data_IF_356052589148
#
_entry.id   IF_356052589148
#
_cell.length_a   1.000
_cell.length_b   1.000
_cell.length_c   1.000
_cell.angle_alpha   90.00
_cell.angle_beta   90.00
_cell.angle_gamma   90.00
#
_symmetry.space_group_name_H-M   'P 1'
#
loop_
_entity.id
_entity.type
_entity.pdbx_description
1 polymer ?
#
# COMPACT_ATOMS: atom_id res chain seq x y z
N UNK A 1 9.60 -11.42 -37.04
CA UNK A 1 8.93 -13.44 -36.77
C UNK A 1 8.05 -13.37 -35.30
N UNK A 2 7.32 -12.73 -35.31
CA UNK A 2 6.38 -13.11 -34.48
C UNK A 2 6.54 -14.32 -33.90
N UNK A 3 6.60 -14.39 -32.48
CA UNK A 3 6.65 -15.28 -31.34
C UNK A 3 5.35 -15.14 -31.17
N UNK A 4 3.95 -15.78 -31.77
CA UNK A 4 2.58 -15.63 -31.31
C UNK A 4 2.83 -16.26 -29.60
N UNK A 5 2.59 -15.80 -28.72
CA UNK A 5 2.16 -16.02 -27.09
C UNK A 5 1.27 -17.18 -27.67
N UNK A 6 1.41 -18.42 -27.72
CA UNK A 6 0.55 -19.36 -27.21
C UNK A 6 -0.22 -19.36 -26.32
N UNK A 7 -0.99 -18.66 -26.12
CA UNK A 7 -2.06 -19.07 -24.85
C UNK A 7 -2.13 -20.36 -24.63
N UNK A 8 -0.87 -20.00 -23.38
CA UNK A 8 -0.61 -21.62 -22.60
C UNK A 8 -1.97 -21.67 -22.12
N UNK A 9 -2.80 -22.29 -21.76
CA UNK A 9 -3.78 -23.28 -21.23
C UNK A 9 -3.14 -23.90 -20.14
N UNK A 10 -2.29 -23.23 -19.16
CA UNK A 10 -1.99 -24.46 -18.06
C UNK A 10 -3.26 -24.99 -17.64
N UNK A 11 -2.80 -26.48 -17.60
CA UNK A 11 -4.45 -27.47 -16.58
C UNK A 11 -4.91 -26.54 -15.56
N UNK A 12 -6.49 -26.30 -15.68
CA UNK A 12 -6.42 -25.30 -14.79
C UNK A 12 -6.80 -25.57 -13.10
N UNK A 13 -5.69 -24.56 -12.58
CA UNK A 13 -5.12 -24.21 -11.52
C UNK A 13 -6.03 -23.79 -10.49
N UNK A 14 -6.22 -24.89 -9.42
CA UNK A 14 -7.08 -25.64 -8.47
C UNK A 14 -6.99 -23.74 -7.51
N UNK A 15 -8.23 -23.30 -6.97
CA UNK A 15 -7.85 -22.69 -5.53
C UNK A 15 -7.38 -22.46 -4.47
N UNK A 16 -6.88 -23.73 -3.84
CA UNK A 16 -5.93 -23.93 -3.31
C UNK A 16 -4.55 -23.88 -3.56
N UNK A 17 -4.15 -23.75 -4.83
CA UNK A 17 -2.91 -23.42 -5.29
C UNK A 17 -2.79 -21.97 -5.63
N UNK A 18 -3.83 -21.53 -6.00
CA UNK A 18 -3.48 -20.07 -6.15
C UNK A 18 -3.56 -19.31 -5.34
N UNK A 19 -4.29 -19.83 -3.68
CA UNK A 19 -3.67 -19.19 -2.20
C UNK A 19 -2.61 -19.44 -1.76
N UNK A 20 -1.93 -20.71 -1.95
CA UNK A 20 -0.72 -20.48 -1.96
C UNK A 20 0.29 -19.80 -2.57
N UNK A 21 -0.10 -19.62 -3.59
CA UNK A 21 1.03 -18.81 -4.82
C UNK A 21 0.68 -17.58 -4.05
N UNK A 22 -0.34 -16.76 -3.95
CA UNK A 22 -0.43 -15.39 -3.24
C UNK A 22 0.09 -15.62 -1.95
N UNK A 23 -0.20 -16.51 -0.90
CA UNK A 23 0.84 -16.37 0.46
C UNK A 23 1.90 -16.50 0.11
N UNK A 24 2.27 -16.85 -0.71
CA UNK A 24 4.02 -17.07 -0.89
C UNK A 24 4.55 -15.97 -1.59
N UNK A 25 4.04 -15.07 -2.46
CA UNK A 25 4.30 -14.72 -3.15
C UNK A 25 4.24 -12.66 -2.37
N UNK A 26 3.77 -12.89 -1.73
CA UNK A 26 3.00 -11.98 -0.67
C UNK A 26 4.51 -12.06 1.02
N UNK A 27 4.89 -13.26 0.64
CA UNK A 27 5.91 -13.34 2.15
C UNK A 27 5.61 -13.65 3.29
N UNK A 28 3.56 -14.24 3.30
CA UNK A 28 3.20 -14.64 3.99
C UNK A 28 2.74 -16.17 4.62
N UNK A 29 3.63 -16.80 3.92
CA UNK A 29 3.50 -18.53 4.19
C UNK A 29 5.45 -18.68 4.23
N UNK A 30 5.95 -18.51 5.35
CA UNK A 30 6.05 -18.25 6.48
C UNK A 30 5.74 -16.84 6.52
N UNK A 31 4.80 -15.97 7.29
CA UNK A 31 4.82 -14.69 8.31
C UNK A 31 6.09 -14.50 8.43
N UNK A 32 6.23 -12.82 8.01
CA UNK A 32 7.74 -12.43 8.78
C UNK A 32 8.99 -13.23 8.51
N UNK A 33 9.04 -13.70 6.91
CA UNK A 33 9.87 -14.47 6.61
C UNK A 33 11.19 -14.00 5.96
N UNK A 34 11.28 -12.23 5.93
CA UNK A 34 12.29 -11.41 5.66
C UNK A 34 12.68 -10.95 7.06
N UNK A 35 14.06 -10.13 7.11
CA UNK A 35 14.66 -10.04 8.13
C UNK A 35 15.71 -8.20 7.85
N UNK A 36 15.37 -7.42 8.51
CA UNK A 36 16.38 -6.05 8.55
C UNK A 36 15.63 -5.07 7.63
N UNK A 37 16.41 -4.31 7.52
CA UNK A 37 16.34 -3.15 6.40
C UNK A 37 16.27 -3.93 5.01
N UNK A 38 17.45 -4.77 5.25
CA UNK A 38 16.63 -5.45 3.18
C UNK A 38 15.49 -6.31 3.25
N UNK A 39 15.24 -6.40 4.57
CA UNK A 39 13.93 -7.44 4.11
C UNK A 39 12.85 -6.30 3.82
N UNK A 40 13.05 -4.93 4.46
CA UNK A 40 12.21 -3.80 4.12
C UNK A 40 12.23 -3.59 2.91
N UNK A 41 13.51 -3.43 2.19
CA UNK A 41 14.02 -2.75 1.30
C UNK A 41 13.53 -4.34 -0.02
N UNK A 42 13.57 -5.32 0.04
CA UNK A 42 12.88 -6.10 -0.94
C UNK A 42 11.42 -6.38 -0.60
N UNK A 43 10.86 -5.86 0.17
CA UNK A 43 9.00 -5.92 -0.02
C UNK A 43 8.84 -4.74 -1.19
N UNK A 44 9.24 -3.11 -0.58
CA UNK A 44 9.27 -2.27 -1.77
C UNK A 44 9.76 -2.73 -3.06
N UNK A 45 10.74 -3.07 -3.45
CA UNK A 45 11.57 -4.02 -4.78
C UNK A 45 10.58 -4.98 -5.13
N UNK A 46 9.70 -5.78 -4.10
CA UNK A 46 8.76 -6.56 -4.94
C UNK A 46 7.13 -6.30 -5.25
N UNK A 47 6.70 -4.95 -4.12
CA UNK A 47 5.70 -4.36 -4.65
C UNK A 47 5.59 -2.97 -5.40
N UNK A 48 6.62 -2.79 -5.29
CA UNK A 48 6.92 -1.59 -6.27
C UNK A 48 6.48 0.30 -5.67
N UNK A 49 5.38 -0.36 -4.78
CA UNK A 49 4.18 0.53 -4.44
C UNK A 49 3.73 0.21 -3.22
N UNK A 50 3.81 0.56 -1.97
CA UNK A 50 2.67 0.50 -0.46
C UNK A 50 1.89 1.73 -0.23
N UNK A 51 0.67 1.34 0.04
CA UNK A 51 0.07 2.84 0.41
C UNK A 51 0.22 3.29 1.62
N UNK A 52 0.88 4.47 1.97
CA UNK A 52 1.00 5.26 3.40
C UNK A 52 -0.61 5.88 3.77
N UNK A 53 -0.86 5.53 4.48
CA UNK A 53 -1.54 6.11 5.63
C UNK A 53 -1.18 6.38 6.92
N UNK A 54 -1.61 7.56 7.38
CA UNK A 54 -1.38 8.27 8.50
C UNK A 54 -2.03 7.92 9.69
N UNK A 55 -3.16 7.17 9.47
CA UNK A 55 -3.77 6.41 10.63
C UNK A 55 -3.12 5.63 11.45
N UNK A 56 -3.15 5.67 12.60
CA UNK A 56 -1.93 4.87 13.56
C UNK A 56 -2.78 3.98 14.74
N UNK A 57 -4.15 4.18 14.62
CA UNK A 57 -4.83 3.23 15.59
C UNK A 57 -4.53 1.51 16.01
N UNK A 58 -4.26 0.57 14.67
CA UNK A 58 -3.54 -0.04 14.77
C UNK A 58 -1.80 -0.24 14.29
N UNK A 59 -1.50 0.98 14.27
CA UNK A 59 0.06 1.27 13.61
C UNK A 59 -0.41 1.86 11.88
N UNK A 60 0.43 2.34 11.41
CA UNK A 60 0.16 2.76 10.05
C UNK A 60 0.71 2.06 9.01
N UNK A 61 -0.68 2.34 7.82
CA UNK A 61 -0.85 1.44 6.73
C UNK A 61 0.42 0.62 6.25
N UNK A 62 1.43 1.38 5.64
CA UNK A 62 2.67 0.74 5.70
C UNK A 62 3.19 0.25 6.25
N UNK A 63 3.65 0.65 7.57
CA UNK A 63 4.33 -0.16 8.55
C UNK A 63 3.25 -1.45 9.18
N UNK A 64 1.92 -1.91 8.73
CA UNK A 64 1.79 -2.83 9.15
C UNK A 64 1.87 -3.69 7.70
N UNK A 65 1.65 -3.37 6.64
CA UNK A 65 2.26 -4.49 5.14
C UNK A 65 3.48 -4.23 5.75
N UNK A 66 4.66 -3.74 6.14
CA UNK A 66 5.93 -4.32 6.67
C UNK A 66 6.48 -5.51 7.56
N UNK A 67 5.66 -4.77 8.70
CA UNK A 67 5.66 -5.96 10.14
C UNK A 67 4.80 -7.31 9.60
N UNK A 68 4.41 -7.26 8.64
CA UNK A 68 3.46 -8.84 8.32
C UNK A 68 4.20 -9.34 7.53
N UNK A 69 5.67 -8.77 6.97
CA UNK A 69 6.63 -9.84 5.99
C UNK A 69 7.99 -9.66 6.74
N UNK A 70 8.23 -8.97 7.39
CA UNK A 70 9.61 -8.70 7.97
C UNK A 70 9.89 -9.17 9.53
N UNK A 71 10.70 -9.71 9.90
CA UNK A 71 10.48 -9.86 11.48
C UNK A 71 11.64 -8.96 12.22
N UNK A 72 10.39 -8.67 13.48
CA UNK A 72 11.86 -7.77 14.18
C UNK A 72 11.38 -6.37 13.23
N UNK A 73 10.47 -5.89 12.23
CA UNK A 73 9.53 -4.68 11.79
C UNK A 73 10.15 -3.84 12.98
N UNK A 74 10.84 -2.41 12.44
CA UNK A 74 10.75 -1.13 13.17
C UNK A 74 10.20 0.07 12.09
N UNK A 75 9.05 0.32 12.66
CA UNK A 75 9.01 2.01 12.01
C UNK A 75 9.90 2.65 11.33
N UNK A 76 11.33 2.53 11.88
CA UNK A 76 11.75 3.06 11.62
C UNK A 76 13.17 3.20 10.65
N UNK A 77 12.93 1.64 10.30
CA UNK A 77 13.26 0.87 8.95
C UNK A 77 12.73 2.10 7.76
N UNK A 78 11.63 1.87 7.87
CA UNK A 78 10.78 2.76 5.97
C UNK A 78 10.84 4.33 6.78
N UNK A 79 11.00 4.75 7.83
CA UNK A 79 11.50 5.93 8.25
C UNK A 79 13.13 6.25 7.16
N UNK A 80 13.73 5.66 7.33
CA UNK A 80 15.27 5.36 7.19
C UNK A 80 14.97 5.67 5.44
N UNK A 81 14.55 4.32 4.78
CA UNK A 81 14.90 4.16 3.50
C UNK A 81 13.69 5.51 3.06
N UNK A 82 13.21 6.27 3.60
CA UNK A 82 12.43 7.37 2.91
C UNK A 82 13.53 8.80 3.23
N UNK A 83 14.81 8.67 4.14
CA UNK A 83 14.93 9.88 4.95
C UNK A 83 16.51 9.29 3.87
N UNK A 84 16.63 8.57 3.48
CA UNK A 84 17.65 8.10 2.14
C UNK A 84 17.43 8.34 1.05
N UNK A 85 16.12 8.91 1.14
CA UNK A 85 15.69 8.85 -0.34
C UNK A 85 15.52 7.81 -1.42
N UNK A 86 15.78 6.50 -1.20
CA UNK A 86 15.54 5.01 -1.22
C UNK A 86 14.16 5.03 -2.19
N UNK A 87 13.07 5.73 -1.51
CA UNK A 87 11.65 5.65 -1.73
C UNK A 87 11.15 6.67 -1.34
N UNK A 88 10.04 7.80 -2.54
CA UNK A 88 9.63 9.00 -2.34
C UNK A 88 8.23 8.65 -2.18
N UNK A 89 7.14 9.60 -2.00
CA UNK A 89 5.98 9.77 -2.12
C UNK A 89 5.40 10.38 -3.74
N UNK A 90 4.29 9.03 -4.12
CA UNK A 90 3.61 9.45 -5.21
C UNK A 90 2.28 9.08 -5.45
N UNK A 91 1.53 9.60 -6.19
CA UNK A 91 0.25 9.29 -6.24
C UNK A 91 0.63 7.69 -7.14
N UNK A 92 -0.24 6.78 -6.91
CA UNK A 92 -0.17 5.57 -7.55
C UNK A 92 -1.98 5.09 -7.03
N UNK A 93 -2.21 4.18 -6.55
CA UNK A 93 -3.48 3.51 -6.59
C UNK A 93 -3.96 4.24 -5.61
N UNK A 94 -3.46 4.86 -4.36
CA UNK A 94 -3.62 6.65 -3.49
C UNK A 94 -2.10 6.76 -3.84
N UNK A 95 -2.25 7.78 -2.21
CA UNK A 95 -0.63 7.95 -1.97
C UNK A 95 -0.07 6.83 -1.23
N UNK A 96 1.26 6.94 -1.82
CA UNK A 96 2.18 5.70 -1.76
C UNK A 96 3.47 6.06 -1.70
N UNK A 97 4.27 5.03 -0.88
CA UNK A 97 5.72 5.03 -0.98
C UNK A 97 6.31 4.03 -2.46
N UNK A 98 7.18 4.52 -3.18
CA UNK A 98 7.75 4.28 -4.39
C UNK A 98 8.72 4.27 -4.40
N UNK A 99 9.60 3.38 -4.99
CA UNK A 99 11.30 3.74 -5.05
C UNK A 99 11.73 4.66 -6.13
N UNK A 100 12.58 5.42 -5.64
CA UNK A 100 12.91 6.54 -5.98
C UNK A 100 13.51 6.06 -7.44
N UNK A 101 13.46 5.19 -7.57
CA UNK A 101 14.22 4.54 -9.05
C UNK A 101 13.44 4.77 -9.98
N UNK A 102 12.26 4.81 -9.62
CA UNK A 102 10.53 4.87 -10.59
C UNK A 102 10.15 6.34 -10.73
N UNK A 103 10.67 6.98 -10.10
CA UNK A 103 10.33 8.88 -10.63
C UNK A 103 10.29 8.89 -11.54
N UNK A 104 10.70 8.37 -12.45
CA UNK A 104 10.44 9.07 -14.06
C UNK A 104 9.16 8.58 -14.47
N UNK A 105 8.70 7.93 -14.38
CA UNK A 105 7.20 6.94 -14.47
C UNK A 105 6.30 7.84 -13.61
N UNK A 106 6.77 8.55 -12.37
CA UNK A 106 5.15 9.43 -11.75
C UNK A 106 4.97 10.36 -11.93
N UNK A 107 5.83 10.85 -12.58
CA UNK A 107 6.24 12.80 -12.85
C UNK A 107 4.78 13.35 -14.09
N UNK A 108 4.04 12.39 -14.78
CA UNK A 108 3.07 12.93 -15.00
C UNK A 108 1.72 13.34 -14.27
N UNK A 109 1.39 12.74 -13.58
CA UNK A 109 0.41 12.64 -12.45
C UNK A 109 0.43 12.89 -10.96
N UNK A 110 1.04 13.95 -11.23
CA UNK A 110 1.83 14.55 -9.70
C UNK A 110 0.46 15.64 -9.40
N UNK A 111 -0.84 15.90 -9.81
CA UNK A 111 -2.15 16.43 -9.68
C UNK A 111 -2.88 15.93 -10.54
N UNK A 112 -4.05 16.39 -10.64
CA UNK A 112 -5.63 16.48 -11.46
C UNK A 112 -5.68 17.37 -12.45
N UNK A 113 -5.16 18.24 -12.65
CA UNK A 113 -5.41 19.40 -13.55
C UNK A 113 -4.50 19.54 -14.49
N UNK A 114 -3.40 18.58 -14.35
CA UNK A 114 -2.59 18.81 -15.63
C UNK A 114 -1.72 19.87 -15.24
N UNK A 115 0.12 19.24 -15.99
CA UNK A 115 0.98 21.05 -15.87
C UNK A 115 0.81 21.85 -16.33
N UNK A 116 -0.27 22.21 -17.39
CA UNK A 116 -0.84 23.40 -17.81
C UNK A 116 -1.53 24.09 -16.68
N UNK A 117 -2.58 23.53 -16.33
CA UNK A 117 -3.33 24.59 -15.29
C UNK A 117 -2.11 24.76 -13.71
N UNK A 118 -1.30 24.38 -13.62
CA UNK A 118 -0.52 24.39 -12.67
C UNK A 118 0.88 25.05 -13.13
N UNK A 119 1.20 25.35 -14.27
CA UNK A 119 2.04 26.95 -14.68
C UNK A 119 1.13 27.76 -14.62
N UNK A 120 -0.09 28.30 -14.83
CA UNK A 120 -0.45 29.17 -15.20
C UNK A 120 -0.80 29.35 -13.77
N UNK A 121 -1.60 28.60 -13.02
CA UNK A 121 -1.38 29.09 -11.07
C UNK A 121 0.13 30.03 -10.73
N UNK A 122 1.35 29.14 -11.17
CA UNK A 122 2.34 29.81 -10.83
C UNK A 122 2.53 31.51 -11.84
N UNK A 123 2.39 31.23 -12.44
CA UNK A 123 2.14 32.68 -13.53
C UNK A 123 1.21 34.04 -12.60
N UNK A 124 0.08 33.00 -12.36
CA UNK A 124 -1.22 34.33 -11.69
C UNK A 124 -0.33 34.57 -10.10
N UNK A 125 0.12 33.81 -9.66
CA UNK A 125 0.92 34.01 -8.19
C UNK A 125 2.37 34.22 -8.32
N UNK A 126 3.35 35.14 -9.44
CA UNK A 126 4.34 35.18 -9.69
C UNK A 126 5.52 35.57 -8.40
N UNK A 127 4.68 36.53 -8.31
CA UNK A 127 5.16 37.09 -6.68
C UNK A 127 5.67 36.71 -5.55
N UNK A 128 4.19 35.47 -5.12
CA UNK A 128 4.57 34.70 -3.96
C UNK A 128 5.68 33.60 -4.33
N UNK A 129 5.17 32.58 -5.95
CA UNK A 129 6.11 31.29 -6.51
C UNK A 129 7.75 32.09 -6.45
N UNK A 130 7.68 33.33 -6.99
CA UNK A 130 9.35 33.41 -6.70
C UNK A 130 10.12 33.58 -5.03
N UNK A 131 8.85 33.80 -4.06
CA UNK A 131 9.41 34.35 -2.97
C UNK A 131 9.47 33.05 -1.69
N UNK A 132 8.11 32.09 -2.28
CA UNK A 132 8.96 30.60 -2.23
C UNK A 132 9.83 29.80 -2.38
N UNK A 133 10.23 30.04 -3.34
CA UNK A 133 11.54 29.54 -4.05
C UNK A 133 12.66 30.00 -3.88
N UNK A 134 12.73 31.42 -3.19
CA UNK A 134 13.65 32.10 -3.04
C UNK A 134 14.28 31.72 -1.49
N UNK A 135 13.28 31.39 -0.48
CA UNK A 135 13.43 30.85 0.73
C UNK A 135 13.81 29.68 0.65
N UNK A 136 12.91 28.88 0.16
CA UNK A 136 13.32 27.15 0.02
C UNK A 136 15.09 26.88 -0.79
N UNK A 137 15.46 28.06 -1.49
CA UNK A 137 16.82 27.99 -1.61
C UNK A 137 18.17 28.28 -0.61
N UNK A 138 17.65 29.31 0.04
CA UNK A 138 18.13 29.67 1.31
C UNK A 138 18.20 29.18 2.54
N UNK A 139 16.67 28.27 2.72
CA UNK A 139 16.74 27.79 4.15
C UNK A 139 16.61 26.61 4.29
N UNK A 140 16.08 25.80 3.23
CA UNK A 140 16.25 24.52 2.68
C UNK A 140 14.74 23.81 3.05
N UNK A 141 14.07 22.77 3.58
CA UNK A 141 13.18 22.18 3.30
C UNK A 141 11.76 23.03 4.31
N UNK A 142 10.50 23.68 3.43
CA UNK A 142 10.26 24.26 4.68
C UNK A 142 8.59 23.75 3.87
N UNK A 143 7.41 24.12 4.94
CA UNK A 143 6.48 23.82 5.08
C UNK A 143 5.53 24.98 4.19
N UNK A 144 4.68 25.10 3.87
CA UNK A 144 3.42 26.02 3.23
C UNK A 144 2.75 26.75 4.73
N UNK A 145 2.96 25.85 5.95
CA UNK A 145 2.92 26.69 7.66
C UNK A 145 3.79 27.81 8.17
N UNK A 146 5.11 27.72 6.83
CA UNK A 146 6.40 28.76 7.51
C UNK A 146 6.12 29.88 6.65
N UNK A 147 5.14 29.97 6.03
CA UNK A 147 4.98 31.59 5.33
C UNK A 147 3.46 32.00 5.74
N UNK A 148 3.36 33.17 5.42
CA UNK A 148 1.97 34.30 5.87
C UNK A 148 0.47 33.79 4.60
N UNK A 149 -0.29 33.51 4.99
CA UNK A 149 -1.11 33.47 3.84
C UNK A 149 -1.26 34.60 3.39
N UNK A 150 -1.53 34.40 2.16
CA UNK A 150 -1.70 35.42 1.41
C UNK A 150 -3.10 35.11 0.25
N UNK A 151 -3.59 36.26 -0.17
CA UNK A 151 -5.27 35.65 -0.81
C UNK A 151 -4.28 35.51 -2.45
N UNK A 152 -4.71 34.15 -3.05
CA UNK A 152 -4.27 34.22 -4.08
C UNK A 152 -5.72 34.22 -5.38
N UNK A 153 -5.21 34.06 -6.65
CA UNK A 153 -5.90 35.18 -8.16
C UNK A 153 -7.17 34.15 -8.48
N UNK A 154 -6.94 32.80 -7.77
CA UNK A 154 -8.09 31.94 -7.80
C UNK A 154 -9.71 31.97 -6.47
N UNK A 155 -10.81 31.96 -6.89
CA UNK A 155 -11.45 31.66 -5.42
C UNK A 155 -12.18 30.04 -5.45
N UNK A 156 -12.01 29.81 -4.13
CA UNK A 156 -12.31 28.25 -3.72
C UNK A 156 -13.70 28.26 -3.77
N UNK A 157 -14.61 27.10 -3.60
CA UNK A 157 -15.97 26.86 -3.44
C UNK A 157 -16.52 27.38 -2.71
N UNK A 158 -16.28 27.95 -1.69
CA UNK A 158 -17.08 28.81 -0.96
C UNK A 158 -16.78 30.23 -1.36
N UNK A 159 -16.60 30.85 -2.68
CA UNK A 159 -15.95 32.03 -3.08
C UNK A 159 -15.40 32.66 -2.55
N UNK A 160 -14.07 32.63 -1.72
CA UNK A 160 -13.41 33.13 -1.07
C UNK A 160 -11.75 33.03 -1.54
N UNK A 161 -11.22 33.92 -1.66
CA UNK A 161 -9.93 33.87 -2.48
C UNK A 161 -9.08 32.63 -1.57
N UNK A 162 -8.17 31.58 -2.71
CA UNK A 162 -7.72 30.60 -2.72
C UNK A 162 -6.20 30.75 -1.87
N UNK A 163 -5.95 30.24 -1.07
CA UNK A 163 -4.31 30.33 -0.48
C UNK A 163 -3.45 30.07 -1.15
N UNK A 164 -2.71 31.40 -2.11
CA UNK A 164 -1.71 31.44 -2.69
C UNK A 164 -0.55 30.78 -2.60
N UNK A 165 0.05 30.47 -1.44
CA UNK A 165 1.37 30.26 -0.91
C UNK A 165 0.80 28.64 -1.24
N UNK A 166 -0.42 27.82 -0.63
CA UNK A 166 -0.55 26.78 -0.85
C UNK A 166 -0.89 25.84 -2.25
N UNK A 167 -1.53 27.21 -3.19
CA UNK A 167 -1.51 26.75 -4.90
C UNK A 167 -0.02 26.79 -5.34
N UNK A 168 0.86 27.28 -4.88
CA UNK A 168 2.12 27.88 -5.60
C UNK A 168 2.82 26.39 -4.81
N UNK A 169 2.66 25.74 -3.60
CA UNK A 169 3.36 24.56 -3.26
C UNK A 169 2.65 23.71 -3.82
N UNK A 170 1.49 23.29 -4.19
CA UNK A 170 0.90 22.46 -5.11
C UNK A 170 1.43 22.70 -6.78
N UNK A 171 1.71 23.56 -7.20
CA UNK A 171 1.47 23.84 -8.27
C UNK A 171 3.13 23.30 -8.80
N UNK A 172 3.91 24.34 -7.83
CA UNK A 172 5.74 23.70 -8.20
C UNK A 172 5.77 22.07 -8.01
N UNK A 173 4.86 21.16 -6.43
CA UNK A 173 5.04 19.90 -6.61
C UNK A 173 5.13 18.92 -8.12
N UNK A 174 3.76 19.86 -8.67
CA UNK A 174 3.35 18.80 -10.25
C UNK A 174 4.00 19.14 -10.93
N UNK A 175 4.91 20.25 -11.35
CA UNK A 175 5.59 20.75 -11.92
C UNK A 175 7.24 20.22 -11.85
N UNK A 176 7.14 19.80 -10.61
CA UNK A 176 8.32 19.19 -10.66
C UNK A 176 9.56 20.21 -10.44
N UNK A 177 9.34 21.63 -9.25
CA UNK A 177 10.21 22.03 -9.00
C UNK A 177 10.74 21.35 -7.66
N UNK A 178 9.62 21.40 -6.75
CA UNK A 178 10.14 21.38 -5.27
C UNK A 178 9.61 19.66 -5.09
N UNK A 179 9.88 18.83 -4.00
CA UNK A 179 9.34 17.53 -3.88
C UNK A 179 9.47 17.76 -2.05
N UNK A 180 8.23 16.53 -1.72
CA UNK A 180 8.50 16.65 -0.42
C UNK A 180 9.41 15.53 0.16
N UNK A 181 10.58 16.78 0.91
CA UNK A 181 11.43 16.37 1.62
C UNK A 181 11.40 15.73 3.26
N UNK A 182 10.44 15.76 3.92
CA UNK A 182 9.94 15.24 5.11
C UNK A 182 8.09 15.34 5.35
N UNK A 183 8.05 14.72 6.59
CA UNK A 183 6.84 14.98 7.18
C UNK A 183 6.82 14.98 8.28
N UNK A 184 6.15 15.79 9.61
CA UNK A 184 6.85 15.57 10.56
C UNK A 184 4.86 15.64 11.14
N UNK A 185 4.12 14.17 11.59
CA UNK A 185 2.84 13.91 11.39
C UNK A 185 2.20 14.39 9.87
N UNK A 186 1.19 15.29 10.00
CA UNK A 186 0.72 15.38 8.85
C UNK A 186 1.50 16.78 7.85
N UNK A 187 2.03 17.40 8.75
CA UNK A 187 2.97 18.66 8.30
C UNK A 187 4.09 18.32 7.37
N UNK A 188 3.44 18.65 6.10
CA UNK A 188 4.79 18.53 5.01
C UNK A 188 5.73 20.14 4.50
N UNK A 189 6.74 19.12 4.66
CA UNK A 189 7.92 20.06 4.46
C UNK A 189 8.75 19.63 3.03
N UNK A 190 8.93 20.89 1.67
CA UNK A 190 8.84 20.55 0.88
C UNK A 190 10.96 21.44 0.71
N UNK A 191 11.61 20.72 -0.22
CA UNK A 191 12.46 21.25 -0.87
C UNK A 191 12.89 21.03 -2.29
N UNK A 192 13.83 21.79 -2.92
CA UNK A 192 14.16 21.82 -4.25
C UNK A 192 14.16 19.91 -5.16
N UNK A 193 13.50 19.70 -5.91
CA UNK A 193 13.81 18.19 -6.22
C UNK A 193 15.33 17.69 -7.00
N UNK A 194 15.84 18.82 -7.23
CA UNK A 194 17.20 18.31 -7.36
C UNK A 194 18.38 18.11 -6.31
N UNK A 195 18.05 18.60 -5.15
CA UNK A 195 18.49 17.82 -3.63
C UNK A 195 17.61 16.85 -2.88
N UNK A 196 17.04 16.44 -3.44
CA UNK A 196 16.22 14.97 -3.03
C UNK A 196 16.45 14.15 -3.95
N UNK A 197 16.55 14.42 -5.09
CA UNK A 197 16.31 12.65 -5.87
C UNK A 197 17.85 13.12 -6.90
N UNK A 198 18.52 11.64 -7.24
CA UNK A 198 19.30 12.11 -8.04
C UNK A 198 19.51 12.35 -9.53
N UNK A 199 20.58 12.96 -10.04
CA UNK A 199 20.34 13.89 -10.91
C UNK A 199 20.27 12.93 -12.59
N UNK A 200 20.73 11.41 -12.30
CA UNK A 200 20.53 10.59 -13.55
C UNK A 200 18.47 10.39 -13.54
N UNK A 201 17.86 10.08 -12.69
CA UNK A 201 16.26 9.82 -12.09
C UNK A 201 16.09 11.07 -12.65
N UNK A 202 16.35 12.43 -12.10
CA UNK A 202 15.93 13.39 -12.52
C UNK A 202 16.15 13.96 -14.01
N UNK A 203 17.09 13.70 -15.03
CA UNK A 203 17.15 13.83 -16.12
C UNK A 203 16.40 12.98 -17.19
N UNK A 204 16.09 11.83 -16.52
CA UNK A 204 15.51 10.81 -17.42
C UNK A 204 14.28 11.20 -18.00
N UNK A 205 13.95 11.70 -19.07
CA UNK A 205 12.13 11.62 -19.67
C UNK A 205 11.70 10.03 -19.98
N UNK A 206 10.37 10.13 -19.68
CA UNK A 206 9.36 9.21 -19.71
C UNK A 206 8.72 9.29 -20.62
N UNK A 207 7.99 9.22 -21.97
CA UNK A 207 6.74 9.27 -22.53
C UNK A 207 5.35 8.97 -21.60
N UNK A 208 4.74 9.64 -21.99
CA UNK A 208 3.54 9.47 -20.99
C UNK A 208 2.95 8.35 -20.85
N UNK A 209 2.89 7.59 -22.10
CA UNK A 209 2.22 6.01 -22.78
C UNK A 209 3.02 5.42 -21.74
N UNK A 210 4.46 4.79 -21.89
CA UNK A 210 5.43 4.37 -20.70
C UNK A 210 4.57 4.82 -19.48
N UNK A 211 4.69 5.58 -19.09
CA UNK A 211 4.26 6.08 -17.66
C UNK A 211 2.78 5.59 -16.88
N UNK A 212 2.39 5.75 -17.88
CA UNK A 212 0.73 4.78 -17.72
C UNK A 212 0.90 3.35 -17.95
N UNK A 213 1.96 2.52 -19.12
CA UNK A 213 1.82 1.25 -18.60
C UNK A 213 2.52 1.04 -17.36
N UNK A 214 3.71 1.66 -17.03
CA UNK A 214 4.47 1.13 -15.77
C UNK A 214 3.56 1.11 -14.50
N UNK A 215 2.35 2.08 -14.30
CA UNK A 215 1.27 2.55 -13.08
C UNK A 215 0.61 0.93 -13.89
N UNK A 216 -0.23 0.97 -14.49
CA UNK A 216 -1.39 -0.14 -14.46
C UNK A 216 -0.16 -1.53 -13.97
N UNK A 217 1.09 -1.58 -15.16
CA UNK A 217 1.94 -3.44 -14.71
C UNK A 217 2.44 -3.24 -13.04
N UNK A 218 2.69 -2.02 -12.31
CA UNK A 218 2.62 -1.88 -11.35
C UNK A 218 1.91 -2.08 -10.28
N UNK A 219 0.23 -2.31 -10.60
CA UNK A 219 -0.61 -2.65 -9.75
C UNK A 219 -0.93 -4.74 -9.48
N UNK A 220 -0.31 -5.08 -11.01
CA UNK A 220 0.31 -6.49 -11.32
C UNK A 220 0.88 -6.93 -10.13
N UNK A 221 2.26 -5.75 -10.34
CA UNK A 221 3.44 -6.33 -9.67
C UNK A 221 2.79 -6.18 -7.77
N UNK A 222 2.07 -5.65 -7.70
CA UNK A 222 1.67 -5.00 -5.65
C UNK A 222 0.53 -6.54 -5.93
N UNK A 223 -0.11 -6.55 -6.45
CA UNK A 223 -1.21 -8.00 -6.35
C UNK A 223 -0.80 -9.54 -6.00
N UNK A 224 0.25 -8.92 -7.42
CA UNK A 224 0.61 -10.70 -8.39
C UNK A 224 -0.47 -11.42 -9.24
N UNK A 225 -1.41 -11.05 -8.86
CA UNK A 225 -2.86 -11.74 -9.63
C UNK A 225 -4.40 -11.15 -9.85
N UNK A 226 -4.13 -10.36 -10.89
CA UNK A 226 -5.16 -9.62 -11.15
C UNK A 226 -6.31 -9.85 -12.40
N UNK A 227 -7.30 -9.68 -12.04
CA UNK A 227 -8.07 -9.57 -13.75
C UNK A 227 -8.26 -8.06 -14.54
N UNK A 228 -8.32 -7.97 -15.63
CA UNK A 228 -8.72 -6.87 -16.46
C UNK A 228 -9.67 -5.66 -15.94
N UNK A 229 -10.27 -6.38 -14.91
CA UNK A 229 -11.62 -5.10 -13.86
C UNK A 229 -10.85 -5.36 -12.49
N UNK A 230 -10.98 -3.85 -12.21
CA UNK A 230 -10.55 -3.76 -10.68
C UNK A 230 -11.74 -3.20 -9.90
N UNK A 231 -11.69 -3.81 -8.76
CA UNK A 231 -12.55 -3.89 -7.59
C UNK A 231 -12.06 -2.88 -7.02
N UNK A 232 -12.65 -1.61 -6.32
CA UNK A 232 -12.37 -0.94 -5.31
C UNK A 232 -11.78 0.31 -5.82
N UNK A 233 -11.40 0.71 -7.13
CA UNK A 233 -10.23 1.56 -7.95
C UNK A 233 -9.12 0.97 -7.80
N UNK A 234 -8.71 -0.22 -7.85
CA UNK A 234 -7.78 -0.40 -8.06
C UNK A 234 -6.61 0.09 -9.30
N UNK A 235 -7.54 0.08 -10.18
CA UNK A 235 -7.36 0.97 -11.70
C UNK A 235 -7.66 2.12 -11.71
N UNK A 236 -7.60 3.40 -10.43
CA UNK A 236 -8.15 4.58 -10.21
C UNK A 236 -7.02 5.39 -10.81
N UNK A 237 -7.06 6.65 -11.25
CA UNK A 237 -5.92 7.33 -11.75
C UNK A 237 -4.78 6.90 -12.43
N UNK A 238 -5.11 6.16 -13.29
CA UNK A 238 -3.95 5.90 -14.51
C UNK A 238 -4.63 6.19 -15.58
N UNK A 239 -5.85 5.81 -16.25
CA UNK A 239 -6.38 6.52 -17.62
C UNK A 239 -8.05 6.25 -17.67
N UNK A 240 -8.37 6.53 -18.21
CA UNK A 240 -10.01 6.51 -18.37
C UNK A 240 -9.91 4.72 -19.21
N UNK A 241 -11.32 4.29 -18.74
CA UNK A 241 -11.61 2.71 -19.41
C UNK A 241 -10.92 2.29 -20.09
N UNK A 242 -11.16 2.78 -21.62
CA UNK A 242 -11.19 2.75 -23.23
C UNK A 242 -9.40 2.86 -23.17
N UNK A 243 -9.06 3.89 -22.77
CA UNK A 243 -7.51 3.75 -22.95
C UNK A 243 -6.55 2.82 -22.25
N UNK A 244 -7.11 2.59 -21.03
CA UNK A 244 -6.93 1.25 -20.05
C UNK A 244 -7.31 -0.12 -20.43
N UNK A 245 -8.02 -0.09 -21.08
CA UNK A 245 -8.14 -1.51 -21.98
C UNK A 245 -6.98 -1.57 -22.90
N UNK A 246 -6.37 -0.72 -23.93
CA UNK A 246 -5.77 -0.38 -24.39
C UNK A 246 -4.00 -0.33 -24.23
N UNK A 247 -4.06 -0.15 -23.02
CA UNK A 247 -2.69 0.09 -22.19
C UNK A 247 -2.50 -1.85 -21.63
N UNK A 248 -3.76 -2.22 -21.42
CA UNK A 248 -3.65 -3.33 -20.85
C UNK A 248 -3.73 -4.23 -21.75
N UNK A 249 -4.09 -4.47 -23.39
CA UNK A 249 -3.54 -5.07 -23.93
C UNK A 249 -2.48 -4.84 -24.94
N UNK A 250 -1.64 -4.06 -24.59
CA UNK A 250 -0.59 -3.67 -25.03
C UNK A 250 0.87 -4.08 -24.13
N UNK A 251 0.22 -3.93 -22.65
CA UNK A 251 1.24 -5.43 -21.83
C UNK A 251 1.19 -6.62 -22.19
N UNK A 252 0.09 -7.04 -22.40
CA UNK A 252 -0.10 -8.72 -23.15
C UNK A 252 0.77 -8.52 -24.03
N UNK A 253 0.42 -7.93 -25.07
CA UNK A 253 1.51 -8.35 -26.53
C UNK A 253 2.83 -7.75 -26.34
N UNK A 254 3.13 -7.87 -25.30
CA UNK A 254 4.90 -6.72 -24.82
C UNK A 254 5.19 -7.93 -23.87
N UNK A 255 4.21 -8.97 -23.82
CA UNK A 255 4.32 -10.21 -23.03
C UNK A 255 5.15 -10.25 -21.73
N UNK A 256 4.69 -8.77 -21.07
CA UNK A 256 4.91 -7.99 -19.72
C UNK A 256 3.45 -8.45 -18.60
N UNK A 257 2.95 -9.21 -19.79
CA UNK A 257 1.10 -9.61 -18.40
C UNK A 257 1.24 -11.13 -19.05
N UNK A 258 1.08 -12.19 -19.02
CA UNK A 258 0.18 -13.51 -19.05
C UNK A 258 -1.01 -13.77 -18.40
N UNK A 259 -1.71 -13.92 -19.93
CA UNK A 259 -3.28 -14.57 -19.30
C UNK A 259 -3.33 -15.75 -18.79
N UNK A 260 -4.03 -16.21 -17.85
CA UNK A 260 -4.56 -17.51 -16.92
C UNK A 260 -5.65 -17.42 -16.81
N UNK A 261 -6.31 -18.82 -16.77
CA UNK A 261 -7.51 -18.92 -16.32
C UNK A 261 -7.65 -20.15 -14.93
N UNK A 262 -8.32 -19.39 -13.95
CA UNK A 262 -8.45 -20.15 -12.71
C UNK A 262 -10.08 -20.86 -12.33
N UNK A 263 -9.82 -21.84 -12.08
CA UNK A 263 -10.94 -22.82 -11.92
C UNK A 263 -12.18 -22.01 -11.09
N UNK A 264 -11.86 -21.84 -10.35
CA UNK A 264 -13.00 -20.95 -9.19
C UNK A 264 -12.92 -19.29 -9.23
N UNK A 265 -12.43 -18.55 -10.65
CA UNK A 265 -12.62 -17.35 -11.16
C UNK A 265 -13.25 -16.93 -12.43
N UNK A 266 -14.10 -16.38 -12.13
CA UNK A 266 -14.56 -15.74 -13.51
C UNK A 266 -14.24 -15.46 -14.48
N UNK A 267 -13.60 -15.13 -15.61
CA UNK A 267 -12.50 -14.32 -16.59
C UNK A 267 -11.40 -14.18 -16.28
N UNK A 268 -10.71 -14.19 -17.46
CA UNK A 268 -8.68 -14.09 -17.74
C UNK A 268 -8.36 -13.51 -16.58
N UNK A 269 -7.09 -13.91 -15.80
CA UNK A 269 -6.20 -13.35 -14.66
C UNK A 269 -5.19 -13.27 -15.12
N UNK A 270 -4.48 -12.00 -14.75
CA UNK A 270 -3.19 -11.76 -15.48
C UNK A 270 -1.88 -11.67 -14.51
N UNK A 271 -0.82 -12.20 -14.85
CA UNK A 271 0.42 -12.39 -14.14
C UNK A 271 1.69 -12.12 -14.16
N UNK A 272 2.47 -11.63 -13.53
CA UNK A 272 3.80 -11.24 -14.32
C UNK A 272 4.70 -12.70 -14.90
N UNK A 273 5.14 -12.36 -16.10
CA UNK A 273 6.04 -13.72 -16.82
C UNK A 273 6.66 -14.67 -15.97
N UNK A 274 7.54 -13.79 -14.94
CA UNK A 274 8.66 -14.40 -13.62
C UNK A 274 7.83 -15.41 -12.70
N UNK A 275 6.61 -15.03 -12.32
CA UNK A 275 6.18 -15.44 -11.39
C UNK A 275 5.34 -16.94 -11.86
N UNK A 276 5.42 -17.29 -12.86
CA UNK A 276 4.37 -18.44 -13.56
C UNK A 276 4.38 -19.25 -13.02
N UNK A 277 5.93 -19.64 -12.83
CA UNK A 277 6.48 -21.11 -12.17
C UNK A 277 6.09 -20.89 -11.04
N UNK A 278 6.34 -20.22 -9.85
CA UNK A 278 5.72 -19.69 -8.59
C UNK A 278 4.08 -20.31 -8.56
N UNK A 279 3.07 -19.80 -9.54
CA UNK A 279 1.94 -19.91 -9.73
C UNK A 279 1.78 -21.36 -10.00
N UNK A 280 2.14 -22.00 -10.84
CA UNK A 280 2.42 -23.45 -11.41
C UNK A 280 2.57 -24.35 -10.63
N UNK A 281 3.90 -24.24 -9.30
CA UNK A 281 4.21 -24.80 -8.37
C UNK A 281 4.15 -24.10 -6.87
N UNK A 282 3.55 -23.22 -6.63
CA UNK A 282 3.64 -23.09 -5.21
C UNK A 282 3.98 -23.85 -3.85
N UNK A 283 5.13 -23.41 -3.00
CA UNK A 283 5.51 -23.89 -2.25
C UNK A 283 4.21 -24.35 -1.17
N UNK A 284 4.45 -25.31 -0.24
CA UNK A 284 3.22 -25.70 1.09
C UNK A 284 3.23 -24.48 1.68
N UNK A 285 1.66 -24.02 2.21
CA UNK A 285 1.82 -22.97 3.24
C UNK A 285 2.20 -23.30 4.63
N UNK A 286 3.91 -22.48 5.27
CA UNK A 286 3.95 -22.95 6.66
C UNK A 286 2.49 -22.32 7.24
N UNK A 287 2.04 -23.02 8.54
CA UNK A 287 1.67 -22.38 9.51
C UNK A 287 2.02 -21.79 10.04
N UNK A 288 1.20 -20.33 9.86
CA UNK A 288 2.34 -19.22 10.61
C UNK A 288 0.90 -18.35 10.51
N UNK A 289 0.88 -17.43 11.59
CA UNK A 289 -0.23 -15.77 11.02
C UNK A 289 0.41 -14.87 11.32
N UNK A 290 -0.55 -13.51 10.22
CA UNK A 290 0.09 -12.79 10.14
C UNK A 290 -0.97 -11.99 10.15
N UNK A 291 -1.37 -10.49 10.85
CA UNK A 291 -2.09 -9.35 10.71
C UNK A 291 -1.96 -8.69 9.38
N UNK A 292 -3.15 -8.70 8.50
CA UNK A 292 -2.88 -7.92 7.42
C UNK A 292 -3.54 -6.48 7.54
N UNK A 293 -2.64 -5.45 6.87
CA UNK A 293 -3.36 -3.91 6.97
C UNK A 293 -4.09 -3.74 5.60
N UNK A 294 -5.12 -2.89 6.14
CA UNK A 294 -6.78 -2.45 5.59
C UNK A 294 -6.53 -2.57 3.37
N UNK A 295 -5.42 -1.89 3.34
CA UNK A 295 -4.84 -1.10 2.37
C UNK A 295 -3.63 -2.24 2.01
N UNK A 296 -3.27 -3.28 2.07
CA UNK A 296 -2.65 -4.11 1.67
C UNK A 296 -2.90 -4.94 0.29
N UNK A 297 -1.64 -5.20 -0.47
CA UNK A 297 -2.16 -5.24 -2.04
C UNK A 297 -2.45 -6.66 -2.11
N UNK A 298 -2.44 -7.74 -1.17
CA UNK A 298 -3.23 -9.13 -1.17
C UNK A 298 -4.71 -8.64 -1.03
N UNK A 299 -5.52 -7.67 -0.47
CA UNK A 299 -7.11 -7.43 -0.31
C UNK A 299 -7.69 -6.23 -1.64
N UNK A 300 -6.68 -6.25 -2.75
CA UNK A 300 -6.93 -5.43 -3.54
C UNK A 300 -8.56 -5.54 -4.17
N UNK A 301 -8.62 -7.04 -4.56
CA UNK A 301 -9.71 -7.37 -5.30
C UNK A 301 -10.32 -8.09 -4.68
N UNK A 302 -11.46 -7.53 -3.99
CA UNK A 302 -12.32 -7.96 -3.18
C UNK A 302 -13.40 -9.49 -3.91
N UNK A 303 -13.71 -9.27 -5.15
CA UNK A 303 -14.22 -10.35 -5.42
C UNK A 303 -13.62 -11.76 -5.53
N UNK A 304 -11.97 -11.54 -6.07
CA UNK A 304 -10.94 -12.37 -5.71
C UNK A 304 -10.70 -13.25 -4.62
N UNK A 305 -10.98 -12.22 -3.54
CA UNK A 305 -11.44 -12.80 -1.88
C UNK A 305 -12.19 -13.45 -1.54
N UNK A 306 -13.19 -12.89 -2.18
CA UNK A 306 -14.67 -13.96 -1.37
C UNK A 306 -14.64 -15.30 -2.43
N UNK A 307 -13.97 -14.96 -3.67
CA UNK A 307 -14.10 -16.77 -4.51
C UNK A 307 -13.14 -17.47 -3.96
N UNK A 308 -11.84 -16.92 -3.98
CA UNK A 308 -10.36 -18.11 -3.04
C UNK A 308 -10.63 -17.94 -1.95
N UNK A 309 -10.55 -17.54 -1.13
CA UNK A 309 -10.94 -17.15 0.84
C UNK A 309 -11.74 -17.42 1.15
N UNK A 310 -12.80 -17.09 0.44
CA UNK A 310 -14.82 -17.13 1.21
C UNK A 310 -14.59 -16.24 2.02
N UNK A 311 -13.59 -14.55 1.83
CA UNK A 311 -13.47 -13.32 2.45
C UNK A 311 -13.88 -12.33 2.43
N UNK A 312 -15.27 -11.57 3.17
CA UNK A 312 -15.16 -10.32 2.52
C UNK A 312 -14.94 -9.44 2.93
N UNK A 313 -13.84 -8.55 2.21
CA UNK A 313 -13.15 -7.23 2.75
C UNK A 313 -14.03 -5.61 2.56
N UNK A 314 -14.42 -5.42 3.64
CA UNK A 314 -14.45 -4.03 3.37
C UNK A 314 -13.89 -2.80 4.79
N UNK A 315 -13.51 -2.07 4.51
CA UNK A 315 -12.53 -1.07 4.73
C UNK A 315 -13.91 -0.23 5.52
N UNK A 316 -14.58 -0.64 7.13
CA UNK A 316 -15.10 0.17 7.75
C UNK A 316 -14.96 1.48 8.19
N UNK A 317 -13.55 2.23 8.04
CA UNK A 317 -13.41 3.42 8.64
C UNK A 317 -13.94 4.65 8.28
N UNK A 318 -14.77 4.46 7.25
CA UNK A 318 -15.68 5.78 6.94
C UNK A 318 -17.35 5.48 7.28
N UNK A 319 -17.65 4.57 7.57
CA UNK A 319 -18.79 4.06 8.29
C UNK A 319 -18.98 4.76 9.64
N UNK A 320 -20.08 5.22 10.33
CA UNK A 320 -20.44 5.69 11.17
C UNK A 320 -20.55 4.70 12.15
N UNK A 321 -19.65 4.69 13.82
CA UNK A 321 -19.82 4.02 14.77
C UNK A 321 -20.74 2.81 14.67
N UNK A 322 -22.24 3.06 14.58
CA UNK A 322 -23.90 1.97 14.36
C UNK A 322 -24.19 1.63 13.35
N UNK A 323 -23.31 1.95 12.14
CA UNK A 323 -23.09 1.13 10.80
C UNK A 323 -21.69 0.16 10.40
N UNK A 324 -20.67 0.32 11.06
CA UNK A 324 -19.95 -0.74 11.11
C UNK A 324 -20.37 -2.43 11.83
N UNK A 325 -19.94 -3.29 11.07
CA UNK A 325 -20.64 -4.61 11.11
C UNK A 325 -19.30 -5.30 11.82
N UNK A 326 -18.40 -4.66 11.73
CA UNK A 326 -16.67 -5.19 12.37
C UNK A 326 -16.27 -4.50 13.56
N UNK A 327 -15.99 -2.71 12.95
CA UNK A 327 -15.02 -1.89 14.08
C UNK A 327 -14.26 -0.95 12.98
N UNK A 328 -13.74 0.05 13.49
CA UNK A 328 -12.96 1.01 13.02
C UNK A 328 -11.41 0.86 11.94
N UNK A 329 -10.82 0.18 13.02
CA UNK A 329 -9.23 -0.71 12.21
C UNK A 329 -9.03 -2.06 12.29
N UNK A 330 -10.02 -2.90 10.89
CA UNK A 330 -9.71 -3.72 11.16
C UNK A 330 -8.81 -4.44 10.67
N UNK A 331 -7.59 -5.72 10.84
CA UNK A 331 -7.09 -6.48 10.67
C UNK A 331 -7.43 -7.45 9.59
N UNK A 332 -7.89 -8.39 9.35
CA UNK A 332 -7.78 -9.34 8.21
C UNK A 332 -6.93 -10.69 9.20
N UNK A 333 -7.05 -11.62 9.64
CA UNK A 333 -5.72 -12.80 10.40
C UNK A 333 -5.59 -13.89 9.15
N UNK A 334 -4.15 -14.04 8.39
CA UNK A 334 -3.89 -14.98 7.76
C UNK A 334 -3.41 -16.01 8.33
N UNK A 335 -3.87 -17.24 8.33
CA UNK A 335 -3.06 -18.76 8.69
C UNK A 335 -3.23 -19.81 7.80
N UNK A 336 -1.51 -19.85 7.61
CA UNK A 336 -1.40 -20.03 6.54
C UNK A 336 -2.08 -20.14 5.04
N UNK A 337 -2.48 -20.66 4.28
CA UNK A 337 -2.86 -20.33 2.68
C UNK A 337 -4.49 -19.59 3.21
N UNK A 338 -4.51 -19.65 4.37
CA UNK A 338 -6.17 -19.22 4.60
C UNK A 338 -6.50 -17.69 5.42
N UNK A 339 -7.50 -16.87 5.03
CA UNK A 339 -8.21 -15.62 5.66
C UNK A 339 -8.91 -17.04 6.97
N UNK A 340 -8.62 -16.87 7.93
CA UNK A 340 -9.24 -17.00 8.86
C UNK A 340 -9.59 -16.70 9.95
N UNK A 341 -9.89 -14.93 10.10
CA UNK A 341 -10.71 -13.95 10.95
C UNK A 341 -10.08 -12.58 10.90
N UNK A 342 -10.57 -11.78 12.01
CA UNK A 342 -10.52 -10.98 11.70
C UNK A 342 -9.93 -10.08 13.58
N UNK A 343 -9.23 -9.19 13.48
CA UNK A 343 -8.71 -8.81 15.21
C UNK A 343 -8.81 -6.64 15.02
N UNK A 344 -9.16 -6.13 15.90
CA UNK A 344 -9.20 -4.89 15.96
C UNK A 344 -8.42 -4.59 17.19
N UNK A 345 -6.99 -4.41 16.93
CA UNK A 345 -6.40 -3.94 17.66
C UNK A 345 -6.14 -2.18 17.77
N UNK A 346 -5.84 -2.01 18.82
CA UNK A 346 -5.76 -0.09 19.44
C UNK A 346 -4.34 -0.35 20.27
N UNK A 347 -3.63 0.40 19.54
CA UNK A 347 -2.38 0.44 20.38
C UNK A 347 -2.35 1.91 21.27
N UNK A 348 -1.85 1.51 22.80
CA UNK A 348 -2.26 2.64 23.93
C UNK A 348 -0.59 2.84 24.01
N UNK A 349 -0.26 3.64 23.38
CA UNK A 349 1.15 4.12 23.34
C UNK A 349 1.69 5.10 25.03
N UNK A 350 0.54 5.56 25.46
CA UNK A 350 0.64 6.11 26.59
C UNK A 350 0.56 5.22 28.19
N UNK A 351 0.12 3.85 27.40
CA UNK A 351 -0.05 2.39 28.76
C UNK A 351 0.85 1.45 28.58
N UNK A 352 1.52 1.89 26.93
CA UNK A 352 2.43 0.56 26.63
C UNK A 352 1.98 -0.68 26.25
N UNK A 353 0.10 -0.84 25.97
CA UNK A 353 -1.06 -1.48 25.61
C UNK A 353 -0.72 -1.64 24.55
N UNK A 354 -1.84 -2.94 24.10
CA UNK A 354 -2.58 -3.18 22.67
C UNK A 354 -3.79 -3.88 23.43
N UNK A 355 -4.85 -2.89 22.94
CA UNK A 355 -6.35 -3.12 23.10
C UNK A 355 -6.75 -4.16 22.36
N UNK A 356 -7.09 -5.08 22.42
CA UNK A 356 -8.07 -6.35 21.44
C UNK A 356 -9.40 -5.80 21.58
N UNK A 357 -10.26 -4.36 21.09
CA UNK A 357 -11.46 -4.34 20.66
C UNK A 357 -12.30 -5.44 19.87
N UNK A 358 -11.74 -5.94 19.49
CA UNK A 358 -12.46 -7.30 18.57
C UNK A 358 -11.79 -8.06 18.35
N UNK A 359 -12.56 -10.11 18.36
CA UNK A 359 -12.15 -10.69 17.24
C UNK A 359 -13.19 -11.63 16.70
N UNK A 360 -13.10 -11.86 15.43
CA UNK A 360 -14.59 -13.23 14.74
C UNK A 360 -13.26 -13.53 13.83
N UNK A 361 -13.91 -14.98 13.76
CA UNK A 361 -13.25 -16.01 13.10
C UNK A 361 -14.55 -16.46 12.04
N UNK A 362 -13.92 -16.59 10.88
CA UNK A 362 -14.60 -16.88 9.81
C UNK A 362 -15.13 -17.83 9.93
N UNK A 363 -16.55 -18.34 9.16
CA UNK A 363 -17.13 -19.71 9.45
C UNK A 363 -16.51 -20.44 8.60
N UNK A 364 -16.69 -21.84 9.44
CA UNK A 364 -16.06 -22.94 9.29
C UNK A 364 -14.46 -22.99 10.02
N UNK A 365 -13.92 -22.34 10.72
CA UNK A 365 -12.78 -21.85 11.52
C UNK A 365 -12.85 -22.09 13.01
N UNK A 366 -12.60 -23.03 13.47
CA UNK A 366 -12.12 -23.51 14.99
C UNK A 366 -11.04 -23.33 15.49
N UNK A 367 -10.37 -22.59 15.89
CA UNK A 367 -8.86 -22.26 16.55
C UNK A 367 -8.28 -23.22 17.40
N UNK A 368 -9.16 -23.80 18.45
CA UNK A 368 -9.22 -24.89 19.40
C UNK A 368 -9.10 -26.12 18.26
N UNK A 369 -9.31 -26.00 16.83
CA UNK A 369 -9.51 -27.73 16.59
C UNK A 369 -7.98 -27.11 14.92
N UNK A 370 -7.53 -26.28 15.45
CA UNK A 370 -6.61 -25.51 14.17
C UNK A 370 -5.45 -26.59 14.55
N UNK A 371 -4.56 -26.92 14.16
CA UNK A 371 -3.10 -27.52 14.76
C UNK A 371 -1.95 -26.59 14.51
N UNK A 372 -1.31 -26.24 14.91
CA UNK A 372 -0.63 -25.57 15.25
C UNK A 372 -1.23 -23.52 15.16
N UNK A 373 -3.13 -23.54 14.97
CA UNK A 373 -2.43 -21.88 15.21
C UNK A 373 -2.83 -21.31 16.40
N UNK A 374 -2.90 -21.71 17.43
CA UNK A 374 -2.94 -21.81 18.84
C UNK A 374 -1.42 -20.88 19.00
N UNK A 375 -0.53 -21.40 18.37
CA UNK A 375 1.06 -20.92 19.41
C UNK A 375 0.97 -19.87 18.09
N UNK A 376 1.02 -20.09 16.98
CA UNK A 376 1.16 -19.08 15.14
C UNK A 376 0.48 -17.82 15.90
N UNK A 377 -0.34 -18.09 16.37
CA UNK A 377 -1.34 -16.91 16.84
C UNK A 377 -0.68 -16.12 18.31
N UNK A 378 -0.14 -16.97 19.29
CA UNK A 378 0.44 -16.60 20.38
C UNK A 378 1.88 -15.22 19.53
N UNK A 379 2.88 -16.22 18.66
CA UNK A 379 3.43 -15.93 17.88
C UNK A 379 3.11 -14.51 17.46
N UNK A 380 2.53 -14.51 16.54
CA UNK A 380 1.81 -13.29 15.88
C UNK A 380 1.54 -12.02 16.69
N UNK A 381 0.81 -12.58 18.02
CA UNK A 381 0.34 -11.51 19.24
C UNK A 381 1.77 -10.49 19.66
N UNK A 382 2.83 -11.70 19.76
CA UNK A 382 4.10 -11.33 20.71
C UNK A 382 4.67 -10.37 19.55
N UNK A 383 4.51 -10.41 18.30
CA UNK A 383 5.40 -10.00 17.17
C UNK A 383 5.01 -8.39 17.38
N UNK A 384 3.23 -8.49 17.39
CA UNK A 384 2.76 -7.39 17.15
C UNK A 384 2.75 -6.14 18.40
N UNK A 385 3.09 -7.11 19.68
CA UNK A 385 3.35 -6.07 20.65
C UNK A 385 4.69 -5.31 20.62
N UNK A 386 5.94 -6.37 20.19
CA UNK A 386 6.93 -5.76 19.77
C UNK A 386 7.31 -4.12 18.92
N UNK A 387 6.17 -4.89 17.76
CA UNK A 387 5.99 -3.62 17.00
C UNK A 387 5.11 -2.34 17.54
N UNK A 388 4.19 -2.90 17.76
CA UNK A 388 3.93 -1.39 18.96
C UNK A 388 4.31 -0.77 20.10
N UNK A 389 5.51 -1.20 20.89
CA UNK A 389 6.14 -0.72 21.65
C UNK A 389 5.33 -1.41 22.97
N UNK A 390 4.89 -2.57 23.19
CA UNK A 390 4.09 -2.50 24.19
C UNK A 390 4.24 -3.88 25.07
N UNK A 391 3.69 -3.62 26.21
CA UNK A 391 4.52 -4.95 26.94
C UNK A 391 2.96 -6.09 27.57
N UNK A 392 1.92 -5.61 27.11
CA UNK A 392 0.81 -6.22 27.66
C UNK A 392 -0.32 -6.46 26.59
N UNK A 393 -0.51 -7.25 26.51
CA UNK A 393 -2.55 -7.40 25.59
C UNK A 393 -3.78 -7.05 26.64
N UNK A 394 -4.48 -6.11 26.34
CA UNK A 394 -5.94 -5.94 27.06
C UNK A 394 -6.62 -6.83 25.91
N UNK A 395 -7.78 -7.61 26.59
CA UNK A 395 -9.11 -7.84 25.62
C UNK A 395 -10.15 -7.14 26.32
N UNK A 396 -11.02 -6.91 25.41
CA UNK A 396 -12.37 -6.11 25.71
C UNK A 396 -13.16 -7.28 26.73
N UNK A 397 -13.98 -6.65 27.70
CA UNK A 397 -15.06 -7.91 28.70
C UNK A 397 -15.31 -9.16 28.05
N UNK A 398 -15.54 -9.08 26.55
CA UNK A 398 -16.75 -9.67 25.87
C UNK A 398 -15.52 -11.03 25.42
N UNK A 399 -14.53 -10.43 25.50
CA UNK A 399 -13.28 -12.00 24.94
C UNK A 399 -12.58 -12.45 25.84
N UNK A 400 -13.05 -12.55 26.62
CA UNK A 400 -12.77 -13.26 27.71
C UNK A 400 -11.92 -15.21 27.80
N UNK A 401 -13.00 -15.34 27.12
CA UNK A 401 -12.35 -16.79 26.37
C UNK A 401 -11.54 -16.69 25.42
N UNK A 402 -11.33 -16.23 24.48
CA UNK A 402 -9.91 -15.94 23.62
C UNK A 402 -8.85 -15.32 24.32
N UNK A 403 -8.63 -14.38 25.54
CA UNK A 403 -7.63 -13.80 26.63
C UNK A 403 -7.29 -15.27 27.09
N UNK A 404 -8.18 -15.93 27.27
CA UNK A 404 -7.84 -17.59 28.00
C UNK A 404 -7.12 -18.35 27.45
N UNK A 405 -7.40 -17.82 26.00
CA UNK A 405 -6.88 -19.10 25.26
C UNK A 405 -5.97 -18.71 24.69
N UNK A 406 -5.38 -17.37 24.28
CA UNK A 406 -4.08 -16.24 23.83
C UNK A 406 -3.36 -15.94 25.41
N UNK A 407 -3.27 -16.88 26.06
CA UNK A 407 -2.58 -15.87 27.58
C UNK A 407 -1.18 -15.20 27.19
N UNK A 408 -1.09 -14.15 27.47
CA UNK A 408 0.05 -13.09 27.56
C UNK A 408 1.40 -13.85 27.65
N UNK A 409 0.98 -14.77 28.81
CA UNK A 409 2.65 -15.45 29.17
C UNK A 409 3.71 -16.07 28.06
N UNK A 410 2.58 -16.09 27.56
CA UNK A 410 3.43 -17.26 25.75
C UNK A 410 3.56 -16.04 25.17
N UNK A 411 3.76 -14.77 25.35
CA UNK A 411 4.33 -14.05 24.49
C UNK A 411 5.64 -13.04 24.84
N UNK A 412 6.33 -13.34 25.87
CA UNK A 412 7.74 -13.24 26.76
C UNK A 412 9.03 -13.57 25.75
#
# INVERSE_FOLDING_TARGET
>A
MGLGVRLRTLSAIGPHQVRRFLVARHFLAPARSLAGLEGTRTVFRKFGSIQFDPIAVAGRNHDLVLHARVAGYEPAWCDELYARREIFEATNKALSYVPTSEFPWFRHVMGRKGPRFHNAALADNAAVAKHVLERIRAEGPLSSRDFEPEPGATKNWFGLPENAVRSVFEAYTVTGVIGLARRDGNVRYYDLLERLLPADVLSRKVPQREQLLHKLLSRYRAHGLLGAGGAGGTFDRIAAPEERRVLHKELVDRGSLVPVEIESLRGKRFVLPEELALLETPPEAMPSVAFIAPFDPLLWDTALLANLFGFEHVWEGFFKPDKRRWGYYVLPIVFGDRLVGRIEPRIDRSERAVEVLGLWWEQGFAPGRADAFVDAMCEALAAYLRFAGADRLEWAPHLAAEKRRFPARSLA
#
